data_IF_657587031516
#
_entry.id   IF_657587031516
#
_cell.length_a   1.000
_cell.length_b   1.000
_cell.length_c   1.000
_cell.angle_alpha   90.00
_cell.angle_beta   90.00
_cell.angle_gamma   90.00
#
_symmetry.space_group_name_H-M   'P 1'
#
loop_
_entity.id
_entity.type
_entity.pdbx_description
1 polymer ?
#
# COMPACT_ATOMS: atom_id res chain seq x y z
N UNK A 1 -5.49 29.46 -13.75
CA UNK A 1 -3.66 29.94 -14.33
C UNK A 1 -3.35 28.42 -13.20
N UNK A 2 -3.49 27.19 -13.49
CA UNK A 2 -3.26 26.14 -12.82
C UNK A 2 -2.20 25.31 -12.87
N UNK A 3 -1.47 25.95 -11.96
CA UNK A 3 -0.04 25.59 -11.27
C UNK A 3 -0.33 23.47 -11.41
N UNK A 4 -0.50 23.07 -12.24
CA UNK A 4 0.44 21.98 -12.76
C UNK A 4 2.19 21.90 -12.29
N UNK A 5 2.22 21.78 -11.25
CA UNK A 5 3.73 21.48 -10.97
C UNK A 5 4.34 19.94 -11.32
N UNK A 6 4.33 19.94 -12.69
CA UNK A 6 5.01 18.68 -13.22
C UNK A 6 6.29 18.00 -11.99
N UNK A 7 5.45 17.31 -11.25
CA UNK A 7 6.83 16.50 -10.05
C UNK A 7 7.08 15.86 -11.14
N UNK A 8 8.64 15.99 -11.20
CA UNK A 8 9.46 14.78 -12.48
C UNK A 8 9.16 13.61 -11.36
N UNK A 9 9.03 12.73 -12.46
CA UNK A 9 9.22 11.46 -11.99
C UNK A 9 10.05 11.03 -10.98
N UNK A 10 10.23 10.80 -10.04
CA UNK A 10 10.91 10.57 -8.89
C UNK A 10 11.31 9.08 -8.92
N UNK A 11 12.46 8.42 -8.84
CA UNK A 11 12.96 6.99 -8.86
C UNK A 11 12.47 6.73 -7.53
N UNK A 12 11.90 5.09 -7.49
CA UNK A 12 11.37 4.62 -6.80
C UNK A 12 13.18 4.26 -5.42
N UNK A 13 12.80 4.73 -4.30
CA UNK A 13 13.58 4.72 -2.91
C UNK A 13 13.78 3.43 -2.65
N UNK A 14 14.98 2.98 -2.15
CA UNK A 14 14.93 2.29 -1.80
C UNK A 14 14.77 1.25 -0.42
N UNK A 15 13.77 1.94 0.49
CA UNK A 15 12.53 1.63 1.32
C UNK A 15 11.25 1.04 0.94
N UNK A 16 11.21 1.26 -0.56
CA UNK A 16 10.05 0.43 -1.69
C UNK A 16 10.57 -0.49 -2.24
N UNK A 17 12.14 -0.84 -2.27
CA UNK A 17 12.50 -1.94 -2.69
C UNK A 17 11.81 -3.54 -2.10
N UNK A 18 12.23 -4.63 -2.84
CA UNK A 18 11.77 -5.88 -2.18
C UNK A 18 13.17 -6.33 -1.23
N UNK A 19 12.59 -6.34 0.35
CA UNK A 19 13.63 -6.83 0.95
C UNK A 19 13.86 -8.79 0.69
N UNK A 20 12.94 -9.35 -0.20
CA UNK A 20 13.41 -10.52 -0.69
C UNK A 20 14.43 -10.17 -1.53
N UNK A 21 14.29 -9.64 -2.68
CA UNK A 21 14.80 -9.78 -3.79
C UNK A 21 16.64 -8.51 -4.02
N UNK A 22 16.30 -7.60 -2.90
CA UNK A 22 17.21 -6.83 -2.17
C UNK A 22 17.60 -5.58 -3.99
N UNK A 23 16.28 -5.37 -4.43
CA UNK A 23 16.38 -4.83 -5.52
C UNK A 23 14.91 -4.17 -5.82
N UNK A 24 14.19 -3.24 -6.85
CA UNK A 24 13.49 -2.77 -7.27
C UNK A 24 12.51 -4.18 -7.77
N UNK A 25 10.66 -4.49 -7.25
CA UNK A 25 10.02 -5.40 -7.20
C UNK A 25 9.80 -5.46 -9.04
N UNK A 26 10.27 -6.51 -9.02
CA UNK A 26 10.01 -7.06 -10.42
C UNK A 26 8.94 -7.60 -11.22
N UNK A 27 8.18 -8.50 -10.25
CA UNK A 27 7.05 -9.41 -11.06
C UNK A 27 6.01 -8.89 -9.50
N UNK A 28 4.67 -8.88 -10.63
CA UNK A 28 3.69 -9.01 -9.51
C UNK A 28 3.22 -10.55 -8.78
N UNK A 29 3.46 -9.95 -7.57
CA UNK A 29 2.92 -10.96 -6.44
C UNK A 29 1.79 -11.55 -7.05
N UNK A 30 0.71 -11.34 -7.63
CA UNK A 30 -0.65 -12.22 -7.50
C UNK A 30 -0.35 -13.06 -9.80
N UNK A 31 -0.02 -12.55 -10.45
CA UNK A 31 -0.05 -13.00 -11.52
C UNK A 31 1.38 -13.41 -12.09
N UNK A 32 2.39 -13.21 -11.25
CA UNK A 32 4.01 -12.99 -11.86
C UNK A 32 4.41 -12.60 -12.65
N UNK A 33 3.97 -11.71 -13.33
CA UNK A 33 4.29 -11.24 -14.80
C UNK A 33 4.75 -10.02 -14.82
N UNK A 34 5.96 -9.49 -15.05
CA UNK A 34 6.94 -8.44 -15.28
C UNK A 34 5.98 -7.02 -15.09
N UNK A 35 6.05 -6.39 -13.42
CA UNK A 35 5.75 -4.95 -13.52
C UNK A 35 6.00 -4.18 -14.73
N UNK A 36 7.18 -3.77 -14.97
CA UNK A 36 7.94 -2.97 -15.82
C UNK A 36 6.83 -2.95 -17.35
N UNK A 37 6.44 -3.91 -17.77
CA UNK A 37 5.57 -3.99 -18.50
C UNK A 37 3.98 -3.69 -18.61
N UNK A 38 3.82 -3.58 -17.67
CA UNK A 38 2.34 -2.66 -17.76
C UNK A 38 2.50 -1.41 -17.28
N UNK A 39 1.76 -0.74 -18.62
CA UNK A 39 1.53 0.28 -19.06
C UNK A 39 0.68 1.15 -17.44
N UNK A 40 -0.30 0.63 -17.89
CA UNK A 40 -0.75 0.78 -16.34
C UNK A 40 -0.14 1.61 -15.19
N UNK A 41 0.76 0.94 -15.08
CA UNK A 41 1.40 0.81 -13.77
C UNK A 41 1.10 0.00 -12.58
N UNK A 42 1.73 -0.03 -11.46
CA UNK A 42 1.55 -0.93 -10.21
C UNK A 42 1.65 -0.23 -8.85
N UNK A 43 1.26 -1.34 -7.79
CA UNK A 43 1.32 -0.75 -6.55
C UNK A 43 2.37 -1.71 -5.78
N UNK A 44 3.18 -0.79 -4.96
CA UNK A 44 3.71 -1.37 -3.88
C UNK A 44 3.07 -0.75 -2.65
N UNK A 45 3.22 -2.10 -1.41
CA UNK A 45 2.81 -1.94 -0.02
C UNK A 45 3.47 -2.62 0.51
N UNK A 46 4.01 -1.75 1.83
CA UNK A 46 4.79 -2.35 2.92
C UNK A 46 4.42 -2.01 4.39
N UNK A 47 4.19 -3.31 5.06
CA UNK A 47 4.04 -2.92 6.66
C UNK A 47 5.92 -2.61 7.36
N UNK A 48 6.17 -1.63 8.19
CA UNK A 48 7.44 -1.35 8.91
C UNK A 48 7.20 -1.86 10.46
N UNK A 49 8.20 -2.42 11.03
CA UNK A 49 8.27 -2.32 12.93
C UNK A 49 9.73 -2.17 13.11
N UNK A 50 9.88 -1.61 14.05
CA UNK A 50 10.79 -1.07 14.66
C UNK A 50 12.06 -1.40 13.24
N UNK A 51 11.84 -0.60 12.45
CA UNK A 51 12.92 -0.57 11.39
C UNK A 51 12.98 -1.73 9.83
N UNK A 52 12.07 -2.54 10.58
CA UNK A 52 12.18 -3.83 9.44
C UNK A 52 10.70 -3.90 9.15
N UNK A 53 10.80 -4.12 7.37
CA UNK A 53 9.62 -4.10 6.77
C UNK A 53 9.48 -5.91 6.90
N UNK A 54 7.89 -6.36 7.72
CA UNK A 54 7.37 -7.46 7.92
C UNK A 54 6.62 -7.74 7.48
N UNK A 55 6.10 -7.23 6.29
CA UNK A 55 5.36 -7.48 5.17
C UNK A 55 5.75 -6.90 3.83
N UNK A 56 5.42 -7.34 2.87
CA UNK A 56 5.84 -6.54 1.46
C UNK A 56 4.96 -7.47 0.12
N UNK A 57 4.27 -6.42 -0.76
CA UNK A 57 4.16 -6.98 -1.83
C UNK A 57 3.99 -6.07 -2.85
N UNK A 58 3.83 -6.22 -4.38
CA UNK A 58 3.79 -5.60 -5.37
C UNK A 58 2.74 -6.25 -6.29
N UNK A 59 1.41 -5.24 -6.86
CA UNK A 59 0.78 -5.66 -7.69
C UNK A 59 0.65 -5.20 -8.58
N UNK A 60 0.77 -5.50 -10.03
CA UNK A 60 0.16 -4.43 -11.14
C UNK A 60 -1.26 -4.27 -11.43
N UNK A 61 -1.86 -2.94 -11.13
CA UNK A 61 -3.04 -2.23 -11.33
C UNK A 61 -4.01 -3.18 -11.69
N UNK A 62 -3.90 -4.18 -12.97
CA UNK A 62 -5.12 -4.88 -13.07
C UNK A 62 -5.16 -6.33 -12.05
N UNK A 63 -3.95 -6.61 -11.41
CA UNK A 63 -4.21 -7.35 -10.14
C UNK A 63 -4.78 -6.62 -8.76
N UNK A 64 -4.34 -5.32 -8.62
CA UNK A 64 -4.94 -4.79 -7.83
C UNK A 64 -6.20 -4.28 -7.79
N UNK A 65 -6.90 -3.84 -9.05
CA UNK A 65 -8.50 -3.58 -9.51
C UNK A 65 -9.05 -4.75 -9.08
N UNK A 66 -8.60 -5.54 -9.88
CA UNK A 66 -9.44 -7.40 -9.77
C UNK A 66 -9.65 -7.67 -8.05
N UNK A 67 -9.06 -7.43 -7.20
CA UNK A 67 -8.94 -7.58 -5.69
C UNK A 67 -9.65 -6.80 -5.15
N UNK A 68 -9.74 -5.46 -5.37
CA UNK A 68 -10.65 -4.26 -4.83
C UNK A 68 -12.12 -4.62 -5.46
N UNK A 69 -12.59 -5.25 -6.50
CA UNK A 69 -13.79 -4.93 -6.92
C UNK A 69 -14.37 -6.46 -6.01
N UNK A 70 -13.94 -7.45 -5.69
CA UNK A 70 -14.11 -8.44 -4.90
C UNK A 70 -14.26 -7.79 -3.72
N UNK A 71 -14.15 -6.86 -2.73
CA UNK A 71 -14.66 -6.30 -1.48
C UNK A 71 -16.30 -6.04 -1.57
N UNK A 72 -16.55 -5.95 -0.31
CA UNK A 72 -17.74 -5.48 0.23
C UNK A 72 -18.16 -4.27 -0.71
N UNK A 73 -19.19 -4.06 -1.19
CA UNK A 73 -19.33 -2.34 -2.10
C UNK A 73 -19.25 -1.42 -0.37
N UNK A 74 -19.76 -1.80 0.35
CA UNK A 74 -19.76 -0.82 2.15
C UNK A 74 -18.55 -0.62 2.22
N UNK A 75 -17.60 -1.71 2.27
CA UNK A 75 -15.91 -1.01 2.51
C UNK A 75 -15.31 -1.01 1.82
N UNK A 76 -15.69 -0.62 0.43
CA UNK A 76 -15.09 -0.06 -0.69
C UNK A 76 -15.75 1.56 -0.97
N UNK A 77 -17.04 1.98 -0.62
CA UNK A 77 -17.45 3.14 -0.22
C UNK A 77 -16.95 3.55 0.76
N UNK A 78 -16.41 2.90 2.02
CA UNK A 78 -16.40 3.47 3.45
C UNK A 78 -15.13 4.01 3.52
N UNK A 79 -14.12 2.74 3.01
CA UNK A 79 -12.77 3.23 2.73
C UNK A 79 -12.56 4.58 2.03
N UNK A 80 -13.18 4.56 0.67
CA UNK A 80 -12.79 5.58 -0.60
C UNK A 80 -13.37 7.04 -0.15
N UNK A 81 -14.56 7.17 0.90
CA UNK A 81 -14.56 8.34 1.56
C UNK A 81 -13.98 8.71 2.36
N UNK A 82 -13.63 7.85 3.58
CA UNK A 82 -12.55 8.29 4.75
C UNK A 82 -11.34 8.60 3.83
N UNK A 83 -10.46 7.95 3.20
CA UNK A 83 -9.13 8.27 2.79
C UNK A 83 -9.90 9.36 1.16
N UNK A 84 -10.54 9.85 1.02
CA UNK A 84 -10.87 11.07 0.14
C UNK A 84 -10.69 11.96 1.10
N UNK A 85 -11.31 12.16 2.08
CA UNK A 85 -12.20 13.48 3.21
C UNK A 85 -10.55 13.88 3.66
N UNK A 86 -9.71 12.56 4.07
CA UNK A 86 -8.23 12.94 5.35
C UNK A 86 -7.32 12.82 4.99
N UNK A 87 -6.84 11.93 3.10
CA UNK A 87 -5.92 12.04 2.80
C UNK A 87 -5.07 13.75 2.76
N UNK A 88 -4.19 13.85 2.78
CA UNK A 88 -3.44 14.66 2.46
C UNK A 88 -2.15 14.07 1.51
N UNK A 89 -2.39 14.33 0.15
CA UNK A 89 -1.64 13.61 -0.90
C UNK A 89 0.62 14.38 -0.93
N UNK A 90 0.57 15.52 -0.25
CA UNK A 90 1.37 16.24 -0.76
C UNK A 90 2.57 15.76 0.78
N UNK A 91 1.95 14.93 1.14
CA UNK A 91 3.04 14.27 2.50
C UNK A 91 3.66 13.08 2.23
N UNK A 92 3.37 12.62 1.37
CA UNK A 92 4.22 12.00 0.40
C UNK A 92 5.10 10.77 1.82
N UNK A 93 6.44 10.50 1.77
CA UNK A 93 6.89 9.77 2.86
C UNK A 93 7.74 10.39 4.33
N UNK A 94 6.98 11.70 3.69
CA UNK A 94 7.47 12.58 5.02
C UNK A 94 6.89 12.12 6.17
N UNK A 95 5.77 11.87 6.31
CA UNK A 95 4.82 11.53 7.63
C UNK A 95 3.78 11.09 7.06
N UNK A 96 2.40 10.48 8.11
CA UNK A 96 1.18 9.98 7.84
C UNK A 96 0.54 11.24 7.12
N UNK A 97 0.11 10.70 6.29
CA UNK A 97 -0.90 11.04 5.01
C UNK A 97 -2.45 11.39 5.53
N UNK A 98 -2.72 10.89 6.78
CA UNK A 98 -4.11 10.80 7.39
C UNK A 98 -3.94 11.82 8.55
N UNK A 99 -2.95 12.03 9.80
CA UNK A 99 -2.95 12.88 10.48
C UNK A 99 -1.80 13.69 10.55
N UNK A 100 -0.96 13.72 9.68
CA UNK A 100 0.29 14.53 9.63
C UNK A 100 1.30 14.12 10.58
N UNK A 101 1.19 13.30 11.11
CA UNK A 101 2.12 12.72 12.01
C UNK A 101 3.54 12.81 11.43
N UNK A 102 4.45 13.48 11.65
CA UNK A 102 5.86 13.55 11.28
C UNK A 102 6.77 11.94 11.10
N UNK A 103 7.41 12.10 10.45
CA UNK A 103 7.92 10.45 10.21
C UNK A 103 8.50 9.92 11.24
N UNK A 104 9.53 10.56 11.91
CA UNK A 104 10.07 10.29 13.31
C UNK A 104 8.98 9.65 14.31
N UNK A 105 8.23 10.15 14.28
CA UNK A 105 7.20 9.80 15.75
C UNK A 105 6.26 8.82 14.54
N UNK A 106 6.11 8.83 13.78
CA UNK A 106 5.33 7.25 12.93
C UNK A 106 6.00 6.06 12.74
N UNK A 107 7.88 6.39 12.87
CA UNK A 107 8.59 5.16 12.81
C UNK A 107 8.59 4.08 14.29
N UNK A 108 8.30 4.95 15.39
CA UNK A 108 8.43 4.70 16.81
C UNK A 108 7.50 2.73 16.82
N UNK A 109 6.14 3.07 16.19
CA UNK A 109 5.74 2.03 16.14
C UNK A 109 5.51 1.22 14.42
N UNK A 110 4.05 0.18 14.76
CA UNK A 110 4.12 -0.16 13.47
C UNK A 110 3.37 0.40 12.34
N UNK A 111 3.91 1.29 11.00
CA UNK A 111 3.36 1.75 10.20
C UNK A 111 3.06 1.15 8.57
N UNK A 112 2.53 1.86 7.86
CA UNK A 112 2.66 1.23 5.82
C UNK A 112 3.11 2.31 5.63
N UNK A 113 3.48 1.55 4.69
CA UNK A 113 3.97 2.52 3.04
C UNK A 113 3.38 1.92 2.16
N UNK A 114 2.48 3.27 1.15
CA UNK A 114 2.15 2.42 0.20
C UNK A 114 2.92 4.08 -1.06
N UNK A 115 3.01 3.35 -2.11
CA UNK A 115 3.39 3.56 -3.67
C UNK A 115 2.47 3.15 -4.96
N UNK A 116 2.42 4.10 -6.18
CA UNK A 116 2.15 3.85 -7.09
C UNK A 116 2.88 4.11 -8.37
N UNK A 117 3.21 3.02 -8.99
CA UNK A 117 4.92 3.30 -9.83
C UNK A 117 4.47 2.86 -11.22
N UNK A 118 5.02 3.36 -11.94
CA UNK A 118 5.12 3.18 -13.68
C UNK A 118 6.63 2.94 -14.18
N UNK A 119 6.86 2.26 -14.76
CA UNK A 119 8.25 1.43 -14.51
C UNK A 119 9.26 2.06 -13.67
N UNK A 120 10.58 2.74 -13.85
CA UNK A 120 11.19 2.43 -12.76
C UNK A 120 10.78 3.57 -12.21
N UNK A 121 9.79 4.53 -12.25
CA UNK A 121 9.51 5.79 -11.56
C UNK A 121 8.04 5.47 -10.40
N UNK A 122 8.51 6.06 -9.35
CA UNK A 122 7.45 6.19 -8.12
C UNK A 122 6.68 7.92 -8.96
N UNK A 123 5.04 7.27 -9.01
CA UNK A 123 4.46 8.48 -8.89
C UNK A 123 3.76 9.04 -8.28
N UNK A 124 3.49 8.23 -7.04
CA UNK A 124 2.83 8.96 -5.59
C UNK A 124 2.99 7.83 -4.51
N UNK A 125 3.43 8.49 -3.36
CA UNK A 125 3.52 7.86 -2.17
C UNK A 125 2.84 7.93 -1.19
N UNK A 126 2.54 6.94 -0.13
CA UNK A 126 2.22 7.57 1.15
C UNK A 126 2.76 6.74 2.16
N UNK A 127 2.29 7.21 4.04
CA UNK A 127 2.16 6.70 4.72
C UNK A 127 1.35 6.80 5.86
N UNK A 128 0.70 5.47 6.93
CA UNK A 128 -0.46 5.63 7.22
C UNK A 128 0.38 5.06 8.95
N UNK A 129 0.14 5.86 9.63
CA UNK A 129 1.16 5.19 11.02
C UNK A 129 -0.07 4.35 11.71
N UNK A 130 0.53 3.57 12.51
CA UNK A 130 -0.45 2.20 13.49
C UNK A 130 -1.58 2.87 13.88
N UNK A 131 -2.14 4.40 14.44
CA UNK A 131 -3.29 4.50 15.09
C UNK A 131 -4.22 4.44 13.58
N UNK A 132 -4.11 5.58 12.39
CA UNK A 132 -4.61 5.70 11.53
C UNK A 132 -5.28 4.54 10.70
N UNK A 133 -3.80 3.28 10.74
CA UNK A 133 -3.97 2.17 10.34
C UNK A 133 -4.99 1.28 11.25
N UNK A 134 -5.54 1.16 12.03
CA UNK A 134 -6.14 0.92 12.96
C UNK A 134 -7.95 1.45 12.86
N UNK A 135 -8.01 2.70 12.28
CA UNK A 135 -9.27 3.13 12.30
C UNK A 135 -9.49 3.17 11.25
N UNK A 136 -8.71 2.74 9.81
CA UNK A 136 -9.02 1.96 8.31
C UNK A 136 -9.67 0.79 8.44
N UNK A 137 -8.61 -0.12 9.26
CA UNK A 137 -8.86 -1.53 9.00
C UNK A 137 -10.40 -1.45 9.89
N UNK A 138 -11.00 -0.61 11.22
CA UNK A 138 -12.10 -0.63 11.74
C UNK A 138 -13.24 -0.46 10.86
N UNK A 139 -13.14 0.37 9.71
CA UNK A 139 -13.95 0.63 8.80
C UNK A 139 -13.96 -0.57 7.48
N UNK A 140 -13.82 -1.97 7.73
CA UNK A 140 -13.57 -3.42 6.98
C UNK A 140 -14.61 -4.58 7.44
N UNK A 141 -15.57 -4.81 6.29
CA UNK A 141 -16.30 -5.86 6.66
C UNK A 141 -15.87 -6.77 6.94
N UNK A 142 -16.03 -8.08 7.26
CA UNK A 142 -15.75 -9.51 7.30
C UNK A 142 -15.78 -9.98 5.90
N UNK A 143 -16.57 -9.54 4.70
CA UNK A 143 -16.46 -10.20 3.29
C UNK A 143 -14.89 -9.73 2.97
N UNK A 144 -15.09 -8.20 3.07
CA UNK A 144 -13.48 -7.45 2.65
C UNK A 144 -12.30 -8.39 3.49
N UNK A 145 -12.53 -8.35 4.79
CA UNK A 145 -10.81 -9.35 5.72
C UNK A 145 -10.93 -10.54 4.95
N UNK A 146 -12.60 -11.16 4.39
CA UNK A 146 -12.08 -12.60 4.13
C UNK A 146 -11.32 -12.60 2.53
N UNK A 147 -11.82 -11.83 1.82
CA UNK A 147 -11.26 -11.83 0.06
C UNK A 147 -9.41 -11.41 0.39
N UNK A 148 -9.46 -10.73 1.65
CA UNK A 148 -8.12 -10.42 1.67
C UNK A 148 -6.96 -11.51 2.89
N UNK A 149 -8.15 -12.08 3.68
CA UNK A 149 -6.95 -13.41 3.80
C UNK A 149 -7.11 -14.83 2.97
N UNK A 150 -7.92 -14.87 1.88
CA UNK A 150 -7.73 -15.39 0.81
C UNK A 150 -6.54 -15.23 -0.52
N UNK A 151 -6.67 -13.86 -0.84
CA UNK A 151 -5.35 -13.01 -1.36
C UNK A 151 -4.02 -13.46 -0.54
N UNK A 152 -3.93 -13.50 0.70
CA UNK A 152 -2.80 -13.67 1.45
C UNK A 152 -2.63 -14.94 1.51
N UNK A 153 -3.65 -16.23 1.52
CA UNK A 153 -3.21 -17.68 1.51
C UNK A 153 -2.57 -18.13 0.27
N UNK A 154 -3.10 -17.51 -1.17
CA UNK A 154 -2.69 -17.82 -2.18
C UNK A 154 -1.47 -17.74 -2.51
N UNK A 155 -1.01 -16.03 -1.96
CA UNK A 155 0.14 -15.49 -2.79
C UNK A 155 1.44 -15.57 -1.83
N UNK A 156 0.92 -16.09 -0.36
CA UNK A 156 2.38 -16.28 0.74
C UNK A 156 1.70 -17.29 1.17
N UNK A 157 2.14 -18.67 0.59
CA UNK A 157 2.07 -20.08 1.24
C UNK A 157 3.21 -19.95 2.42
N UNK A 158 2.56 -20.67 3.69
CA UNK A 158 3.31 -20.89 4.86
C UNK A 158 3.92 -19.40 5.93
N UNK A 159 3.05 -18.29 5.42
CA UNK A 159 3.38 -16.79 6.54
C UNK A 159 2.19 -16.91 7.75
N UNK A 160 2.72 -17.33 8.90
CA UNK A 160 2.44 -17.48 10.17
C UNK A 160 0.93 -16.31 10.58
N UNK A 161 -0.57 -16.98 10.50
CA UNK A 161 -1.45 -16.28 10.65
C UNK A 161 -1.50 -14.99 11.72
N UNK A 162 -0.41 -15.00 12.50
CA UNK A 162 -0.26 -13.79 13.29
C UNK A 162 0.71 -12.66 12.98
N UNK A 163 1.42 -13.09 12.27
CA UNK A 163 2.38 -12.36 11.34
C UNK A 163 1.57 -11.57 9.74
N UNK A 164 0.33 -11.81 9.65
CA UNK A 164 -0.07 -11.51 8.68
C UNK A 164 -0.72 -9.97 9.33
N UNK A 165 -0.79 -8.85 8.24
CA UNK A 165 -1.76 -7.84 7.77
C UNK A 165 -2.86 -7.66 7.78
N UNK A 166 -4.01 -6.77 8.30
CA UNK A 166 -5.33 -6.72 7.90
C UNK A 166 -5.17 -6.12 6.97
N UNK A 167 -6.76 -6.09 6.13
CA UNK A 167 -6.14 -5.28 4.64
C UNK A 167 -6.23 -4.01 5.16
N UNK A 168 -7.09 -3.32 5.71
CA UNK A 168 -6.82 -1.97 6.36
C UNK A 168 -5.82 -1.27 6.90
N UNK A 169 -4.59 -2.15 7.27
CA UNK A 169 -3.42 -1.92 7.81
C UNK A 169 -2.60 -0.57 6.23
N UNK A 170 -2.71 -1.27 4.60
CA UNK A 170 -1.96 -1.03 3.48
C UNK A 170 -2.33 -0.09 2.38
N UNK A 171 -3.41 0.36 2.93
CA UNK A 171 -4.06 1.86 2.60
C UNK A 171 -4.67 0.92 0.84
N UNK A 172 -5.58 0.23 0.97
CA UNK A 172 -6.27 -0.47 0.03
C UNK A 172 -6.83 -0.06 -0.84
N UNK A 173 -6.65 1.52 -1.58
CA UNK A 173 -7.21 2.49 -2.55
C UNK A 173 -6.29 1.65 -3.69
#
# INVERSE_FOLDING_TARGET
MDDFISKRPEKIPFELYSEYEDRPFHTCTRCGETLMDYDEGYQIAKIFKNGEAIFEYALCFSCHAEMISEFSSESRQTLEDFYRENMNPNVGLEGCALCNMNRLEVEKDEYSIGAMCHGENMVDSFIICSTCMEKTNSLISAKTQKIWDDFINENFPGVPANALPSPGKLGVL
#
